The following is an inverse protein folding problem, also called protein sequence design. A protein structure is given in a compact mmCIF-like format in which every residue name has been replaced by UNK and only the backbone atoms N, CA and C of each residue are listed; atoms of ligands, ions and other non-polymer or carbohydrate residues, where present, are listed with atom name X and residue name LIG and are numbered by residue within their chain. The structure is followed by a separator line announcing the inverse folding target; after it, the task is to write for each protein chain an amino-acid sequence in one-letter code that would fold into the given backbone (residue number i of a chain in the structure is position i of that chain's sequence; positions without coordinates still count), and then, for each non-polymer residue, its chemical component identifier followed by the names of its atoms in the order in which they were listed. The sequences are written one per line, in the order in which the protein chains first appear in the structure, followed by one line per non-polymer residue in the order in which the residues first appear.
data_IF_185423567375
#
_entry.id   IF_185423567375
#
_cell.length_a   1.000
_cell.length_b   1.000
_cell.length_c   1.000
_cell.angle_alpha   90.00
_cell.angle_beta   90.00
_cell.angle_gamma   90.00
#
_symmetry.space_group_name_H-M   'P 1'
#
loop_
_entity.id
_entity.type
_entity.pdbx_description
1 polymer ?
#
# COMPACT_ATOMS: atom_id res chain seq x y z
N UNK A 1 17.16 3.56 -29.51
CA UNK A 1 17.09 4.28 -31.03
C UNK A 1 16.08 3.68 -32.00
N UNK A 2 15.48 4.88 -32.33
CA UNK A 2 14.04 5.17 -33.33
C UNK A 2 14.63 6.17 -34.60
N UNK A 3 13.92 5.93 -35.79
CA UNK A 3 14.12 6.45 -37.15
C UNK A 3 13.33 6.69 -37.51
N UNK A 4 12.94 7.86 -37.66
CA UNK A 4 11.33 8.11 -38.76
C UNK A 4 11.83 9.09 -39.96
N UNK A 5 11.67 8.94 -41.33
CA UNK A 5 11.49 10.05 -42.29
C UNK A 5 9.96 10.89 -42.32
N UNK A 6 9.17 10.77 -41.83
CA UNK A 6 7.83 11.33 -41.73
C UNK A 6 7.79 12.76 -40.98
N UNK A 7 9.04 12.71 -39.77
CA UNK A 7 9.24 14.20 -39.15
C UNK A 7 10.48 14.89 -39.78
N UNK A 8 10.87 14.68 -40.53
CA UNK A 8 12.10 15.60 -41.46
C UNK A 8 10.84 15.84 -42.75
N UNK A 9 11.25 17.39 -42.37
CA UNK A 9 11.07 18.82 -43.52
C UNK A 9 11.98 18.56 -44.99
N UNK A 10 13.23 17.89 -44.67
CA UNK A 10 13.68 18.38 -45.55
C UNK A 10 14.32 16.99 -46.31
N UNK A 11 13.66 15.52 -46.36
CA UNK A 11 13.66 14.94 -47.05
C UNK A 11 14.79 13.71 -46.08
N UNK A 12 15.63 14.10 -45.17
CA UNK A 12 16.20 13.07 -44.52
C UNK A 12 16.04 12.15 -42.87
N UNK A 13 16.46 11.29 -42.70
CA UNK A 13 15.50 10.65 -41.48
C UNK A 13 15.75 11.64 -40.24
N UNK A 14 15.10 11.85 -39.49
CA UNK A 14 15.03 12.03 -37.85
C UNK A 14 15.47 10.36 -36.80
N UNK A 15 16.53 10.59 -36.51
CA UNK A 15 17.06 9.63 -34.98
C UNK A 15 16.62 10.20 -34.13
N UNK A 16 16.16 9.46 -33.36
CA UNK A 16 15.99 9.61 -31.64
C UNK A 16 17.04 8.48 -30.66
N UNK A 17 17.38 8.85 -29.84
CA UNK A 17 17.48 8.22 -28.81
C UNK A 17 17.15 8.68 -27.66
N UNK A 18 16.50 7.72 -26.59
CA UNK A 18 15.86 7.78 -25.64
C UNK A 18 16.71 6.87 -24.46
N UNK A 19 17.13 7.56 -23.42
CA UNK A 19 18.29 7.46 -22.28
C UNK A 19 17.33 7.71 -21.10
N UNK A 20 17.48 6.80 -20.37
CA UNK A 20 17.15 6.80 -18.90
C UNK A 20 18.12 7.65 -18.21
N UNK A 21 18.34 8.14 -17.51
CA UNK A 21 19.08 8.87 -16.22
C UNK A 21 19.38 7.99 -15.37
N UNK A 22 21.00 7.63 -15.34
CA UNK A 22 21.54 6.72 -13.88
C UNK A 22 21.76 7.80 -12.99
N UNK A 23 21.56 8.90 -12.51
CA UNK A 23 21.61 10.24 -11.13
C UNK A 23 20.33 10.34 -10.67
N UNK A 24 19.36 10.61 -11.31
CA UNK A 24 17.51 10.85 -11.03
C UNK A 24 17.16 10.04 -11.54
N UNK A 25 16.43 9.35 -10.68
CA UNK A 25 15.26 8.27 -10.93
C UNK A 25 14.19 9.10 -11.75
N UNK A 26 13.23 8.36 -12.66
CA UNK A 26 12.37 8.64 -13.11
C UNK A 26 12.33 10.20 -14.18
N UNK A 27 13.83 9.94 -14.74
CA UNK A 27 14.25 10.72 -15.73
C UNK A 27 14.74 10.63 -17.14
N UNK A 28 14.18 11.00 -17.99
CA UNK A 28 14.24 10.56 -19.50
C UNK A 28 14.81 11.68 -20.18
N UNK A 29 15.90 11.71 -21.12
CA UNK A 29 16.95 12.30 -22.38
C UNK A 29 15.92 11.64 -23.54
N UNK A 30 15.40 12.60 -24.12
CA UNK A 30 15.42 12.55 -25.71
C UNK A 30 16.12 13.80 -26.66
N UNK A 31 17.15 12.39 -27.04
CA UNK A 31 18.55 14.10 -28.09
C UNK A 31 17.60 13.27 -29.31
N UNK A 32 17.75 13.87 -30.17
CA UNK A 32 17.80 13.85 -31.87
C UNK A 32 18.73 14.17 -32.53
N UNK A 33 19.14 13.68 -33.50
CA UNK A 33 19.68 14.21 -35.00
C UNK A 33 19.22 14.35 -35.80
N UNK A 34 19.93 14.91 -37.04
CA UNK A 34 19.27 14.99 -38.09
C UNK A 34 18.30 16.42 -38.24
N UNK A 35 18.05 16.86 -37.11
CA UNK A 35 16.85 17.98 -37.20
C UNK A 35 18.25 19.13 -37.32
N UNK A 36 17.46 20.04 -38.86
CA UNK A 36 18.71 21.12 -39.25
C UNK A 36 19.00 21.37 -39.92
N UNK A 37 19.21 19.62 -40.36
CA UNK A 37 19.94 19.76 -41.91
C UNK A 37 21.45 19.81 -41.93
N UNK A 38 21.70 18.59 -40.53
CA UNK A 38 23.78 18.52 -40.59
C UNK A 38 23.87 16.89 -39.85
N UNK A 39 24.01 16.14 -40.67
CA UNK A 39 24.15 14.87 -40.13
C UNK A 39 26.13 14.87 -39.54
N UNK A 40 26.01 14.71 -37.79
CA UNK A 40 27.12 14.54 -37.67
C UNK A 40 27.27 13.31 -36.44
N UNK A 41 25.94 12.25 -36.10
CA UNK A 41 25.89 11.50 -35.44
C UNK A 41 26.03 11.48 -34.04
N UNK A 42 26.44 12.90 -33.70
CA UNK A 42 26.47 13.02 -31.94
C UNK A 42 24.80 13.69 -31.34
N UNK A 43 23.97 13.54 -31.71
CA UNK A 43 22.46 13.36 -31.02
C UNK A 43 22.70 14.89 -30.30
N UNK A 44 23.06 15.55 -30.61
CA UNK A 44 23.20 16.69 -29.65
C UNK A 44 21.92 18.10 -30.72
N UNK A 45 21.67 17.72 -32.05
CA UNK A 45 20.75 19.00 -32.24
C UNK A 45 19.68 19.37 -31.89
N UNK A 46 18.65 18.68 -30.65
CA UNK A 46 18.10 18.90 -29.74
C UNK A 46 17.84 18.05 -28.58
N UNK A 47 18.31 17.96 -27.64
CA UNK A 47 18.29 17.59 -26.07
C UNK A 47 16.97 17.92 -25.35
N UNK A 48 15.91 17.41 -25.05
CA UNK A 48 15.11 17.40 -23.93
C UNK A 48 15.04 16.58 -22.98
N UNK A 49 14.60 16.83 -22.04
CA UNK A 49 14.25 16.16 -20.87
C UNK A 49 13.06 16.19 -20.37
N UNK A 50 12.39 15.13 -19.69
CA UNK A 50 11.11 15.00 -18.52
C UNK A 50 11.49 13.99 -17.81
N UNK A 51 10.43 14.50 -16.63
CA UNK A 51 11.19 13.61 -15.20
C UNK A 51 9.84 13.79 -14.79
N UNK A 52 9.33 13.08 -14.15
CA UNK A 52 8.32 12.64 -13.39
C UNK A 52 7.12 11.37 -14.14
N UNK A 53 7.95 11.46 -15.30
CA UNK A 53 6.91 10.21 -16.26
C UNK A 53 6.72 9.22 -15.54
N UNK A 54 5.40 8.81 -15.34
CA UNK A 54 4.59 7.22 -14.73
C UNK A 54 3.83 6.67 -15.55
N UNK A 55 3.61 5.61 -14.97
CA UNK A 55 2.67 4.91 -15.84
C UNK A 55 0.85 5.45 -15.04
N UNK A 56 0.40 5.33 -16.13
CA UNK A 56 -1.50 6.00 -15.66
C UNK A 56 -1.86 4.93 -14.83
N UNK A 57 -2.36 5.04 -13.87
CA UNK A 57 -2.34 4.13 -12.40
C UNK A 57 -1.27 4.05 -11.81
N UNK A 58 -0.09 4.00 -11.88
CA UNK A 58 0.56 4.73 -10.44
C UNK A 58 0.26 5.13 -9.37
N UNK A 59 0.28 4.63 -8.16
CA UNK A 59 0.38 5.35 -7.10
C UNK A 59 -0.99 4.38 -6.73
N UNK A 60 -1.67 3.87 -6.91
CA UNK A 60 -2.89 2.87 -6.59
C UNK A 60 -2.19 2.10 -5.97
N UNK A 61 -3.56 1.79 -4.86
CA UNK A 61 -3.23 0.60 -3.49
C UNK A 61 -3.34 -1.00 -4.46
N UNK A 62 -2.72 -1.74 -4.30
CA UNK A 62 -3.21 -2.96 -5.27
C UNK A 62 -2.77 -4.07 -4.28
N UNK A 63 -2.81 -5.63 -4.60
CA UNK A 63 -2.45 -6.36 -3.52
C UNK A 63 -1.36 -7.60 -4.59
N UNK A 64 0.01 -7.44 -3.22
CA UNK A 64 1.05 -7.85 -3.62
C UNK A 64 1.03 -9.46 -3.95
N UNK A 65 -0.29 -9.44 -3.66
CA UNK A 65 -0.08 -11.78 -3.26
C UNK A 65 0.10 -11.92 -2.06
N UNK A 66 0.85 -11.50 -1.40
CA UNK A 66 1.01 -11.79 0.15
C UNK A 66 0.45 -12.24 1.09
N UNK A 67 0.23 -12.35 2.00
CA UNK A 67 -0.70 -13.25 3.25
C UNK A 67 -0.86 -11.93 4.17
N UNK A 68 -1.59 -11.81 4.96
CA UNK A 68 -2.47 -10.47 6.03
C UNK A 68 -1.69 -9.20 5.53
N UNK A 69 -1.25 -8.29 6.70
CA UNK A 69 -0.75 -6.82 6.40
C UNK A 69 0.50 -7.16 5.16
N UNK A 70 0.85 -7.54 4.75
CA UNK A 70 2.12 -7.96 3.68
C UNK A 70 1.28 -8.06 2.16
N UNK A 71 0.34 -8.12 1.84
CA UNK A 71 -0.77 -7.76 0.78
C UNK A 71 -0.81 -6.22 -0.17
N UNK A 72 -0.79 -5.37 1.50
CA UNK A 72 -0.54 -3.97 1.15
C UNK A 72 0.59 -3.67 0.03
N UNK A 73 0.25 -3.16 -1.01
CA UNK A 73 1.31 -2.56 -1.63
C UNK A 73 0.93 -1.28 -2.33
N UNK A 74 1.52 -0.79 -3.39
CA UNK A 74 1.24 0.80 -4.67
C UNK A 74 2.02 -0.06 -5.90
N UNK A 75 0.97 0.21 -6.61
CA UNK A 75 1.45 0.40 -7.90
C UNK A 75 2.17 1.58 -8.38
N UNK A 76 3.78 0.78 -8.74
CA UNK A 76 5.48 1.61 -8.68
C UNK A 76 5.35 1.28 -10.84
N UNK A 77 5.77 2.16 -11.01
CA UNK A 77 6.06 2.16 -12.79
C UNK A 77 7.52 1.70 -12.85
N UNK A 78 7.75 0.44 -13.58
CA UNK A 78 8.67 -0.22 -13.76
C UNK A 78 8.82 -0.81 -15.30
N UNK A 79 9.80 0.38 -16.17
CA UNK A 79 10.18 -0.41 -17.46
C UNK A 79 8.55 -0.13 -18.38
N UNK A 80 8.08 0.70 -18.03
CA UNK A 80 6.65 1.38 -18.49
C UNK A 80 5.46 0.51 -18.35
N UNK A 81 5.55 -0.45 -17.04
CA UNK A 81 4.48 -1.33 -16.69
C UNK A 81 4.86 -1.48 -15.39
N UNK A 82 3.06 -1.56 -14.59
CA UNK A 82 2.50 -1.52 -13.25
C UNK A 82 3.00 -2.73 -12.76
N UNK A 83 4.22 -2.76 -11.88
CA UNK A 83 4.33 -3.23 -10.73
C UNK A 83 3.42 -3.04 -9.21
N UNK A 84 3.19 -4.01 -8.68
CA UNK A 84 2.53 -3.91 -6.91
C UNK A 84 3.87 -4.28 -6.25
N UNK A 85 4.20 -3.04 -5.66
CA UNK A 85 5.21 -3.22 -4.73
C UNK A 85 4.66 -3.02 -3.47
N UNK A 86 5.17 -4.08 -2.07
CA UNK A 86 4.56 -4.12 -1.31
C UNK A 86 5.33 -2.85 -0.61
N UNK A 87 4.59 -2.31 0.64
CA UNK A 87 5.07 -1.18 0.99
C UNK A 87 4.61 -1.20 2.90
N UNK A 88 4.32 -2.57 3.47
CA UNK A 88 4.19 -3.05 4.61
C UNK A 88 5.00 -4.07 4.30
N UNK A 89 5.93 -3.89 5.21
CA UNK A 89 7.56 -5.58 6.32
C UNK A 89 6.45 -6.04 7.29
N UNK A 90 6.58 -7.44 7.50
CA UNK A 90 6.32 -8.04 8.16
C UNK A 90 6.91 -7.63 9.33
N UNK A 91 5.66 -7.26 10.42
CA UNK A 91 5.81 -6.92 11.65
C UNK A 91 6.00 -7.82 13.20
N UNK A 92 6.00 -7.17 14.04
CA UNK A 92 5.50 -8.20 15.24
C UNK A 92 4.11 -8.26 15.63
N UNK A 93 3.07 -8.96 15.80
CA UNK A 93 2.19 -9.15 15.80
C UNK A 93 1.61 -8.10 16.86
N UNK A 94 0.23 -7.11 16.67
CA UNK A 94 -0.45 -6.39 17.60
C UNK A 94 -2.22 -6.78 17.51
N UNK A 95 -2.35 -7.20 19.05
CA UNK A 95 -3.57 -7.31 18.84
C UNK A 95 -4.70 -6.22 17.98
N UNK A 96 -5.03 -6.44 16.71
CA UNK A 96 -5.77 -5.61 16.14
C UNK A 96 -6.74 -6.29 14.97
N UNK A 97 -6.23 -7.40 15.33
CA UNK A 97 -7.51 -8.46 13.83
C UNK A 97 -6.97 -8.35 12.51
N UNK A 98 -5.21 -8.44 12.36
CA UNK A 98 -4.46 -8.17 11.20
C UNK A 98 -3.38 -9.43 11.67
N UNK A 99 -3.30 -9.66 10.93
CA UNK A 99 -1.72 -10.56 10.69
C UNK A 99 -0.71 -9.74 10.19
N UNK A 100 -0.18 -9.00 11.00
CA UNK A 100 0.90 -8.40 11.17
C UNK A 100 2.39 -8.67 10.90
N UNK A 101 2.96 -10.09 11.32
CA UNK A 101 4.45 -11.05 10.85
C UNK A 101 3.63 -11.69 9.51
N UNK A 102 2.58 -11.35 8.71
CA UNK A 102 2.08 -12.25 7.30
C UNK A 102 2.43 -13.66 7.87
N UNK A 103 2.20 -14.19 8.95
CA UNK A 103 2.73 -15.84 9.23
C UNK A 103 1.41 -16.63 8.39
N UNK A 104 0.43 -15.93 8.12
CA UNK A 104 -0.97 -16.73 7.90
C UNK A 104 -2.09 -16.72 8.96
N UNK A 105 -1.59 -16.61 10.06
CA UNK A 105 -2.08 -16.97 11.59
C UNK A 105 -2.77 -14.98 11.92
N UNK A 106 -3.61 -14.68 12.33
CA UNK A 106 -4.12 -13.51 13.05
C UNK A 106 -3.79 -13.26 14.52
N UNK A 107 -3.48 -12.11 14.83
CA UNK A 107 -2.71 -12.06 16.41
C UNK A 107 -2.39 -13.06 17.01
N UNK A 108 -1.77 -14.09 16.57
CA UNK A 108 -1.15 -15.41 17.41
C UNK A 108 0.12 -14.51 18.32
N UNK A 109 0.77 -14.66 19.00
CA UNK A 109 1.58 -14.17 19.99
C UNK A 109 1.11 -13.19 19.93
N UNK A 110 0.13 -12.20 19.68
CA UNK A 110 -0.24 -10.88 19.67
C UNK A 110 -0.34 -10.33 21.35
N UNK A 111 0.83 -8.90 21.99
CA UNK A 111 0.86 -8.68 22.93
C UNK A 111 -0.23 -7.70 23.62
N UNK A 112 -1.03 -7.87 24.77
CA UNK A 112 -2.35 -7.23 25.27
C UNK A 112 -1.84 -7.35 26.70
N UNK A 113 -2.25 -6.22 27.50
CA UNK A 113 -1.99 -5.56 28.90
C UNK A 113 -2.03 -6.48 29.98
N UNK A 114 -1.58 -6.49 31.15
CA UNK A 114 -1.67 -7.39 32.33
C UNK A 114 -3.20 -7.81 32.71
N UNK A 115 -3.32 -9.27 32.01
CA UNK A 115 -4.49 -10.21 32.61
C UNK A 115 -5.74 -9.85 31.08
N UNK A 116 -5.34 -9.48 30.20
CA UNK A 116 -6.10 -9.20 28.95
C UNK A 116 -5.24 -10.24 27.90
N UNK A 117 -6.06 -11.27 27.19
CA UNK A 117 -5.70 -11.93 26.09
C UNK A 117 -6.16 -11.16 24.70
N UNK A 118 -5.70 -11.56 23.58
CA UNK A 118 -6.04 -10.84 22.42
C UNK A 118 -7.03 -11.99 21.76
N UNK A 119 -7.75 -11.19 21.55
CA UNK A 119 -9.27 -12.57 21.24
C UNK A 119 -10.28 -11.67 20.02
N UNK A 120 -10.37 -11.47 18.65
CA UNK A 120 -11.03 -11.05 17.65
C UNK A 120 -10.03 -9.57 17.17
N UNK A 121 -9.04 -9.34 17.65
CA UNK A 121 -8.64 -8.15 17.34
C UNK A 121 -8.83 -6.81 18.15
N UNK A 122 -9.22 -7.70 19.27
CA UNK A 122 -9.25 -7.15 20.54
C UNK A 122 -8.67 -7.37 21.85
N UNK A 123 -7.85 -6.85 22.71
CA UNK A 123 -7.48 -7.19 24.09
C UNK A 123 -8.66 -7.15 25.15
N UNK A 124 -9.34 -8.46 25.46
CA UNK A 124 -10.34 -8.55 26.36
C UNK A 124 -9.92 -8.89 27.34
N UNK A 125 -10.95 -8.73 28.38
CA UNK A 125 -10.47 -9.27 29.91
C UNK A 125 -10.57 -10.87 30.08
N UNK A 126 -9.65 -11.62 30.66
CA UNK A 126 -10.88 -13.19 31.25
C UNK A 126 -11.33 -12.79 32.06
N UNK A 127 -12.60 -13.50 32.23
CA UNK A 127 -13.89 -13.74 32.82
C UNK A 127 -13.91 -15.25 33.59
N UNK A 128 -14.35 -14.90 34.68
CA UNK A 128 -15.05 -16.61 35.25
C UNK A 128 -16.61 -16.35 35.86
N UNK A 129 -16.99 -17.34 35.67
CA UNK A 129 -18.63 -17.50 36.00
C UNK A 129 -18.89 -17.29 37.31
N UNK A 130 -17.77 -17.32 38.18
CA UNK A 130 -17.71 -16.98 39.61
C UNK A 130 -17.93 -15.46 40.29
N UNK A 131 -18.01 -14.41 39.24
CA UNK A 131 -18.27 -13.26 39.98
C UNK A 131 -17.33 -12.52 39.98
N UNK A 132 -15.78 -13.04 40.18
CA UNK A 132 -14.64 -12.24 40.49
C UNK A 132 -14.56 -11.78 39.60
N UNK A 133 -14.41 -11.79 38.21
CA UNK A 133 -13.74 -11.29 37.29
C UNK A 133 -15.04 -10.82 35.92
N UNK A 134 -16.03 -9.79 36.41
CA UNK A 134 -17.27 -9.18 35.58
C UNK A 134 -16.97 -8.82 34.57
N UNK A 135 -17.19 -8.98 32.91
CA UNK A 135 -16.75 -7.88 32.21
C UNK A 135 -17.30 -6.98 32.18
N UNK A 136 -16.91 -5.73 31.53
CA UNK A 136 -17.19 -4.16 31.35
C UNK A 136 -18.53 -4.03 30.53
N UNK A 137 -19.49 -3.32 30.80
CA UNK A 137 -20.68 -2.97 30.43
C UNK A 137 -20.87 -2.66 28.75
N UNK A 138 -21.90 -3.78 28.40
CA UNK A 138 -21.89 -3.83 26.76
C UNK A 138 -21.33 -5.24 26.58
N UNK A 139 -20.42 -6.06 27.49
CA UNK A 139 -19.56 -7.22 27.35
C UNK A 139 -20.11 -8.40 28.08
N UNK A 140 -20.10 -9.49 28.33
CA UNK A 140 -20.93 -10.55 28.41
C UNK A 140 -19.42 -12.07 28.36
N UNK A 141 -19.64 -12.43 29.51
CA UNK A 141 -18.17 -13.56 29.74
C UNK A 141 -19.03 -14.78 28.71
N UNK A 142 -18.11 -14.97 27.85
CA UNK A 142 -18.60 -16.10 27.24
C UNK A 142 -18.18 -17.53 27.96
N UNK A 143 -18.73 -18.26 28.19
CA UNK A 143 -18.60 -19.50 28.90
C UNK A 143 -17.57 -20.48 28.23
N UNK A 144 -17.49 -21.03 26.73
CA UNK A 144 -16.93 -21.22 25.97
C UNK A 144 -15.37 -21.42 26.26
N UNK A 145 -15.08 -19.84 26.14
CA UNK A 145 -13.89 -19.57 25.80
C UNK A 145 -13.07 -18.71 27.19
N UNK A 146 -14.17 -18.69 28.20
CA UNK A 146 -13.50 -17.62 29.16
C UNK A 146 -13.20 -16.21 29.17
N UNK A 147 -13.49 -15.61 28.12
CA UNK A 147 -13.15 -14.02 27.57
C UNK A 147 -14.28 -13.15 27.55
N UNK A 148 -14.16 -11.83 27.95
CA UNK A 148 -15.31 -10.71 27.54
C UNK A 148 -16.06 -10.94 26.18
N UNK A 149 -16.43 -11.46 26.02
CA UNK A 149 -16.63 -11.10 24.36
C UNK A 149 -18.52 -9.82 24.82
N UNK A 150 -18.27 -8.83 23.20
CA UNK A 150 -19.59 -7.69 23.10
C UNK A 150 -21.09 -8.75 22.77
N UNK A 151 -21.93 -8.44 23.79
CA UNK A 151 -23.29 -8.70 23.42
C UNK A 151 -23.95 -8.84 22.58
N UNK A 152 -23.59 -7.45 21.83
CA UNK A 152 -23.65 -7.10 20.46
C UNK A 152 -23.31 -8.62 19.37
N UNK A 153 -22.39 -8.80 19.39
CA UNK A 153 -21.88 -9.51 19.09
C UNK A 153 -22.06 -10.89 18.84
N UNK A 154 -22.84 -11.39 20.11
CA UNK A 154 -23.12 -12.88 20.53
C UNK A 154 -23.51 -13.77 19.43
N UNK A 155 -23.06 -14.66 18.70
CA UNK A 155 -24.29 -15.71 17.79
C UNK A 155 -23.99 -14.92 16.02
N UNK A 156 -23.58 -13.93 16.08
CA UNK A 156 -22.93 -13.01 15.01
C UNK A 156 -21.90 -13.87 14.22
N UNK A 157 -22.02 -14.43 13.00
CA UNK A 157 -20.74 -15.25 12.33
C UNK A 157 -20.59 -14.30 11.32
N UNK A 158 -19.34 -13.94 11.01
CA UNK A 158 -19.43 -12.51 9.99
C UNK A 158 -18.62 -13.93 8.72
N UNK A 159 -18.47 -13.52 7.84
CA UNK A 159 -17.78 -14.29 6.60
C UNK A 159 -16.30 -13.85 6.74
N UNK A 160 -15.89 -14.65 5.83
CA UNK A 160 -14.55 -15.02 5.70
C UNK A 160 -13.70 -12.97 5.84
N UNK A 161 -12.62 -13.07 6.42
CA UNK A 161 -12.15 -11.07 6.13
C UNK A 161 -12.84 -10.15 6.70
N UNK A 162 -14.11 -10.74 7.82
CA UNK A 162 -15.30 -9.82 8.46
C UNK A 162 -15.01 -9.97 9.85
N UNK A 163 -15.01 -8.52 11.00
CA UNK A 163 -14.65 -8.44 11.74
C UNK A 163 -16.35 -8.15 12.96
N UNK A 164 -16.95 -8.95 13.60
CA UNK A 164 -18.12 -8.34 14.47
C UNK A 164 -17.73 -7.33 15.31
N UNK A 165 -18.04 -5.98 15.12
CA UNK A 165 -17.98 -4.82 15.83
C UNK A 165 -19.08 -4.20 16.19
N UNK A 166 -19.80 -3.67 17.11
CA UNK A 166 -20.85 -3.24 17.90
C UNK A 166 -22.63 -3.74 17.00
N UNK A 167 -21.74 -5.40 16.94
CA UNK A 167 -23.33 -6.18 16.45
C UNK A 167 -23.06 -5.98 14.24
N UNK A 168 -22.24 -5.50 13.92
CA UNK A 168 -21.97 -5.89 12.70
C UNK A 168 -20.74 -6.16 12.39
N UNK A 169 -21.01 -7.40 11.17
CA UNK A 169 -19.84 -7.79 10.57
C UNK A 169 -19.12 -6.33 9.35
N UNK A 170 -18.20 -6.14 9.88
CA UNK A 170 -17.64 -5.05 9.33
C UNK A 170 -16.62 -5.45 8.43
N UNK A 171 -16.34 -5.59 7.14
CA UNK A 171 -15.28 -5.64 5.74
C UNK A 171 -14.30 -4.97 6.49
N UNK A 172 -13.49 -5.40 5.62
CA UNK A 172 -12.19 -4.61 5.44
C UNK A 172 -12.12 -3.22 5.07
N UNK A 173 -11.70 -2.23 5.87
CA UNK A 173 -12.12 -0.79 5.70
C UNK A 173 -13.76 0.10 5.76
N UNK A 174 -14.48 -0.77 6.50
CA UNK A 174 -15.51 -0.19 6.43
C UNK A 174 -15.64 0.55 8.14
N UNK A 175 -15.93 1.64 7.51
CA UNK A 175 -15.97 2.75 8.75
C UNK A 175 -14.85 2.97 8.80
N UNK A 176 -13.62 3.01 7.93
CA UNK A 176 -12.22 3.50 8.62
C UNK A 176 -12.30 4.52 8.15
N UNK A 177 -11.69 6.08 8.44
CA UNK A 177 -11.66 7.13 7.83
C UNK A 177 -10.06 7.27 8.18
N UNK A 178 -9.17 7.64 7.07
CA UNK A 178 -7.71 7.61 7.49
C UNK A 178 -7.42 9.38 7.37
N UNK A 179 -6.28 9.34 8.36
CA UNK A 179 -5.82 10.39 7.80
C UNK A 179 -5.07 11.05 6.95
N UNK A 180 -5.45 12.54 6.38
CA UNK A 180 -4.63 13.06 5.14
C UNK A 180 -3.34 11.90 4.34
N UNK A 181 -4.32 11.49 3.20
CA UNK A 181 -3.78 11.42 2.37
C UNK A 181 -3.39 9.70 2.17
N UNK A 182 -3.58 9.26 3.09
CA UNK A 182 -3.48 7.77 3.79
C UNK A 182 -4.42 7.24 2.94
N UNK A 183 -4.10 5.69 2.54
CA UNK A 183 -5.33 4.97 1.91
C UNK A 183 -5.96 3.70 3.27
N UNK A 184 -7.39 3.40 2.91
CA UNK A 184 -7.26 2.30 3.72
C UNK A 184 -7.22 1.10 3.15
N UNK A 185 -6.31 0.19 3.78
CA UNK A 185 -5.93 -1.34 3.34
C UNK A 185 -5.97 -2.25 4.51
N UNK A 186 -6.67 -3.14 4.57
CA UNK A 186 -7.38 -4.05 5.67
C UNK A 186 -7.69 -3.82 7.55
N UNK A 187 -8.34 -2.66 7.11
CA UNK A 187 -8.69 -1.89 8.45
C UNK A 187 -7.57 -0.97 9.30
N UNK A 188 -6.34 -0.85 8.14
CA UNK A 188 -4.82 -0.40 8.71
C UNK A 188 -4.71 0.86 7.83
N UNK A 189 -4.73 2.29 8.38
CA UNK A 189 -4.42 3.22 7.38
C UNK A 189 -3.19 3.61 7.27
N UNK A 190 -2.73 2.92 5.97
CA UNK A 190 -1.62 3.08 5.26
C UNK A 190 -1.37 4.18 4.73
N UNK A 191 0.13 4.76 5.03
CA UNK A 191 0.88 5.95 4.11
C UNK A 191 1.76 5.91 2.83
N UNK A 192 1.31 5.63 1.69
CA UNK A 192 1.91 5.23 0.50
C UNK A 192 2.81 5.62 0.32
N UNK A 193 3.07 7.39 0.61
CA UNK A 193 3.92 8.50 1.11
C UNK A 193 5.68 7.49 1.99
N UNK A 194 4.99 6.72 2.72
CA UNK A 194 5.96 6.37 4.20
C UNK A 194 7.50 6.32 3.27
N UNK A 195 8.18 6.26 3.49
CA UNK A 195 9.99 6.05 2.56
C UNK A 195 9.89 6.37 1.73
N UNK A 196 8.83 7.44 0.80
CA UNK A 196 9.13 8.05 -0.39
C UNK A 196 9.82 9.01 -0.20
N UNK A 197 10.69 9.32 -1.01
CA UNK A 197 11.92 10.86 -0.92
C UNK A 197 12.19 11.32 -2.26
N UNK A 198 11.04 12.58 -2.29
CA UNK A 198 10.71 13.51 -3.20
C UNK A 198 12.14 14.34 -3.43
N UNK A 199 11.94 14.09 -4.71
CA UNK A 199 13.28 15.48 -5.57
C UNK A 199 12.41 17.07 -5.03
N UNK A 200 14.25 18.17 -5.20
CA UNK A 200 13.69 19.27 -4.49
C UNK A 200 12.72 19.74 -5.42
N UNK A 201 11.35 20.12 -4.55
CA UNK A 201 9.81 21.38 -4.92
C UNK A 201 8.87 20.15 -5.44
N UNK A 202 9.32 18.72 -4.91
CA UNK A 202 7.93 17.97 -4.84
C UNK A 202 7.43 17.49 -3.55
N UNK A 203 6.29 17.35 -3.55
CA UNK A 203 5.65 16.49 -2.44
C UNK A 203 4.99 15.22 -2.92
N UNK A 204 5.14 14.23 -1.96
CA UNK A 204 4.42 13.04 -2.46
C UNK A 204 3.01 13.02 -2.08
N UNK A 205 2.52 12.28 -3.30
CA UNK A 205 1.09 12.23 -3.39
C UNK A 205 0.46 10.70 -3.62
N UNK A 206 0.02 10.08 -3.31
CA UNK A 206 -0.64 8.57 -3.14
C UNK A 206 0.99 7.58 -3.86
N UNK A 207 1.90 7.84 -3.00
CA UNK A 207 3.21 7.39 -3.01
C UNK A 207 4.14 7.57 -4.38
N UNK A 208 3.77 8.68 -4.94
CA UNK A 208 4.33 9.17 -5.79
C UNK A 208 4.98 10.80 -6.14
N UNK A 209 5.99 10.95 -6.54
CA UNK A 209 6.69 12.50 -5.98
C UNK A 209 6.64 13.02 -7.70
#
# INVERSE_FOLDING_TARGET
YFSEAGFSDDGSVSHLNVYDSRLTDRKFYFAWEDTYGRSNFDFTDLVTSVEGVECAGAGAACDTGGIGACRAGVTRCSGGELECTPIVEAEAEVCNGVDDDCDGTVDDDAPCPDREVCHDGRCVPNCDVSDEFVCDVGFECDPATGFCIEVACRGISCDAGQICRDGVCAGECEGVVCPHGQQCFRDRCIDPCAGVSCGAGSICRGGLC
#
